data_IF_955519506251
#
_entry.id   IF_955519506251
#
_cell.length_a   1.000
_cell.length_b   1.000
_cell.length_c   1.000
_cell.angle_alpha   90.00
_cell.angle_beta   90.00
_cell.angle_gamma   90.00
#
_symmetry.space_group_name_H-M   'P 1'
#
loop_
_entity.id
_entity.type
_entity.pdbx_description
1 polymer ?
#
# COMPACT_ATOMS: atom_id res chain seq x y z
N UNK A 1 25.03 2.53 3.48
CA UNK A 1 24.37 2.17 1.92
C UNK A 1 23.57 0.71 1.57
N UNK A 2 24.21 -0.01 1.35
CA UNK A 2 23.76 -1.10 0.81
C UNK A 2 22.71 -2.09 1.41
N UNK A 3 22.76 -1.75 3.05
CA UNK A 3 21.91 -2.46 3.80
C UNK A 3 20.61 -2.06 4.09
N UNK A 4 20.01 -0.62 3.48
CA UNK A 4 19.17 0.29 3.71
C UNK A 4 18.45 0.11 2.36
N UNK A 5 19.13 0.04 1.49
CA UNK A 5 18.55 -0.44 0.44
C UNK A 5 18.03 -1.54 0.03
N UNK A 6 18.81 -2.22 0.46
CA UNK A 6 18.29 -3.80 0.86
C UNK A 6 16.78 -4.58 1.60
N UNK A 7 16.66 -3.48 2.60
CA UNK A 7 15.49 -3.72 3.61
C UNK A 7 14.50 -2.93 2.94
N UNK A 8 14.50 -1.54 2.18
CA UNK A 8 13.57 -0.93 1.25
C UNK A 8 13.07 -1.57 0.24
N UNK A 9 13.92 -2.30 -0.44
CA UNK A 9 13.72 -3.52 -1.44
C UNK A 9 12.29 -4.36 -1.27
N UNK A 10 13.33 -4.89 0.18
CA UNK A 10 12.13 -6.08 0.95
C UNK A 10 10.74 -5.26 1.03
N UNK A 11 10.92 -4.58 1.90
CA UNK A 11 9.92 -3.74 2.12
C UNK A 11 8.55 -3.60 1.13
N UNK A 12 9.26 -2.59 -0.17
CA UNK A 12 8.00 -2.87 -1.53
C UNK A 12 7.93 -4.13 -2.02
N UNK A 13 9.12 -5.19 -2.03
CA UNK A 13 8.68 -6.34 -2.58
C UNK A 13 7.33 -7.09 -1.91
N UNK A 14 7.40 -6.89 -0.38
CA UNK A 14 5.99 -7.11 0.39
C UNK A 14 5.08 -6.92 0.26
N UNK A 15 4.76 -5.74 0.12
CA UNK A 15 3.52 -4.75 0.06
C UNK A 15 3.44 -4.79 -1.28
N UNK A 16 4.12 -5.38 -2.53
CA UNK A 16 3.88 -5.56 -3.80
C UNK A 16 2.82 -6.24 -3.96
N UNK A 17 3.61 -7.57 -3.23
CA UNK A 17 2.93 -8.93 -3.01
C UNK A 17 1.64 -9.05 -2.66
N UNK A 18 1.18 -7.79 -1.48
CA UNK A 18 0.40 -7.64 -0.76
C UNK A 18 -1.04 -7.00 -1.48
N UNK A 19 -0.30 -6.14 -2.26
CA UNK A 19 -1.30 -5.14 -3.49
C UNK A 19 -1.52 -6.21 -4.76
N UNK A 20 -0.44 -6.98 -5.15
CA UNK A 20 -0.76 -8.40 -6.20
C UNK A 20 -1.76 -9.66 -5.30
N UNK A 21 -1.88 -9.32 -4.23
CA UNK A 21 -3.07 -10.83 -3.51
C UNK A 21 -4.24 -10.53 -4.01
N UNK A 22 -4.86 -8.81 -3.69
CA UNK A 22 -5.67 -8.51 -3.27
C UNK A 22 -6.48 -8.34 -4.94
N UNK A 23 -5.96 -8.23 -5.95
CA UNK A 23 -6.32 -7.94 -7.80
C UNK A 23 -7.24 -9.06 -8.14
N UNK A 24 -7.23 -10.08 -8.05
CA UNK A 24 -7.69 -11.40 -8.43
C UNK A 24 -9.09 -11.33 -7.37
N UNK A 25 -9.08 -11.56 -6.30
CA UNK A 25 -10.34 -11.02 -5.44
C UNK A 25 -11.50 -10.13 -5.26
N UNK A 26 -10.51 -8.82 -5.49
CA UNK A 26 -11.53 -7.40 -5.22
C UNK A 26 -12.12 -7.65 -6.11
N UNK A 27 -12.67 -7.88 -7.29
CA UNK A 27 -13.88 -7.74 -8.08
C UNK A 27 -15.36 -8.60 -7.27
N UNK A 28 -14.56 -9.64 -7.14
CA UNK A 28 -15.44 -10.62 -6.59
C UNK A 28 -15.98 -9.99 -5.29
N UNK A 29 -14.93 -9.82 -4.46
CA UNK A 29 -15.48 -9.39 -3.44
C UNK A 29 -16.65 -8.14 -3.23
N UNK A 30 -16.31 -6.99 -4.32
CA UNK A 30 -17.14 -5.88 -4.83
C UNK A 30 -18.74 -6.61 -5.09
N UNK A 31 -18.53 -7.08 -6.32
CA UNK A 31 -19.59 -7.69 -6.73
C UNK A 31 -20.62 -8.19 -6.20
N UNK A 32 -20.01 -9.54 -4.99
CA UNK A 32 -21.10 -9.84 -3.66
C UNK A 32 -21.35 -8.89 -2.76
N UNK A 33 -20.79 -8.25 -2.31
CA UNK A 33 -21.26 -7.19 -1.50
C UNK A 33 -22.41 -6.32 -1.98
N UNK A 34 -22.04 -5.68 -2.94
CA UNK A 34 -23.06 -5.18 -3.90
C UNK A 34 -24.27 -5.99 -4.50
N UNK A 35 -24.57 -7.36 -4.57
CA UNK A 35 -25.53 -7.99 -4.77
C UNK A 35 -25.86 -7.84 -3.68
N UNK A 36 -25.66 -8.19 -2.20
CA UNK A 36 -26.04 -8.42 -1.15
C UNK A 36 -26.96 -7.13 -0.47
N UNK A 37 -26.66 -5.80 -0.86
CA UNK A 37 -27.14 -4.74 -1.21
C UNK A 37 -28.27 -4.67 -2.51
N UNK A 38 -28.71 -5.26 -3.14
CA UNK A 38 -29.47 -5.33 -3.92
C UNK A 38 -29.51 -4.71 -4.86
N UNK A 39 -28.20 -4.76 -5.71
CA UNK A 39 -27.87 -4.03 -6.53
C UNK A 39 -28.03 -5.41 -8.10
N UNK A 40 -28.07 -4.97 -9.01
CA UNK A 40 -28.41 -5.66 -10.22
C UNK A 40 -26.61 -6.11 -10.82
N UNK A 41 -26.39 -7.53 -11.21
CA UNK A 41 -24.77 -8.03 -11.73
C UNK A 41 -24.31 -6.21 -12.73
N UNK A 42 -25.39 -5.97 -13.25
CA UNK A 42 -24.82 -4.58 -14.41
C UNK A 42 -24.50 -3.34 -13.10
N UNK A 43 -24.72 -3.09 -12.33
CA UNK A 43 -24.62 -1.95 -11.38
C UNK A 43 -23.67 -2.55 -10.45
N UNK A 44 -23.49 -3.70 -9.98
CA UNK A 44 -21.98 -4.51 -9.22
C UNK A 44 -21.25 -4.08 -9.79
N UNK A 45 -21.12 -4.27 -11.36
CA UNK A 45 -20.10 -4.28 -12.28
C UNK A 45 -19.29 -3.17 -12.77
N UNK A 46 -20.41 -1.85 -12.01
CA UNK A 46 -20.42 -0.85 -12.32
C UNK A 46 -19.61 -0.12 -10.78
N UNK A 47 -19.70 -0.47 -9.77
CA UNK A 47 -19.41 -0.41 -8.48
C UNK A 47 -17.77 -1.21 -8.20
N UNK A 48 -17.43 -2.33 -9.33
CA UNK A 48 -16.19 -2.63 -9.23
C UNK A 48 -15.51 -1.88 -9.91
N UNK A 49 -15.97 -1.18 -11.06
CA UNK A 49 -14.74 0.15 -11.65
C UNK A 49 -15.04 1.37 -10.99
N UNK A 50 -15.85 1.68 -10.53
CA UNK A 50 -15.61 2.75 -9.19
C UNK A 50 -14.83 2.67 -8.43
N UNK A 51 -14.84 1.72 -7.30
CA UNK A 51 -14.17 1.37 -6.73
C UNK A 51 -12.69 1.07 -6.81
N UNK A 52 -12.78 0.64 -7.99
CA UNK A 52 -11.09 0.34 -8.05
C UNK A 52 -10.58 1.77 -8.93
N UNK A 53 -11.17 2.78 -9.80
CA UNK A 53 -11.11 4.34 -10.40
C UNK A 53 -10.15 5.09 -8.92
N UNK A 54 -11.32 4.57 -8.06
CA UNK A 54 -11.47 5.82 -7.20
C UNK A 54 -10.27 5.91 -5.98
N UNK A 55 -9.47 4.47 -6.24
CA UNK A 55 -8.59 4.34 -5.72
C UNK A 55 -6.87 4.74 -5.94
N UNK A 56 -7.26 4.78 -7.93
CA UNK A 56 -5.96 5.39 -8.08
C UNK A 56 -6.10 6.58 -8.29
N UNK A 57 -7.39 7.51 -8.62
CA UNK A 57 -7.55 8.93 -8.50
C UNK A 57 -6.65 9.19 -7.36
N UNK A 58 -7.42 8.76 -6.19
CA UNK A 58 -7.06 9.58 -5.11
C UNK A 58 -5.19 9.03 -4.59
N UNK A 59 -4.92 8.15 -5.18
CA UNK A 59 -3.32 8.37 -5.30
C UNK A 59 -2.75 9.08 -6.29
N UNK A 60 -3.15 9.55 -7.59
CA UNK A 60 -2.80 10.39 -8.60
C UNK A 60 -2.92 11.63 -7.78
N UNK A 61 -4.07 12.22 -7.39
CA UNK A 61 -3.65 13.19 -6.23
C UNK A 61 -2.95 13.58 -5.19
N UNK A 62 -3.00 12.45 -4.73
CA UNK A 62 -2.27 12.87 -3.39
C UNK A 62 -0.90 12.53 -3.18
N UNK A 63 0.12 11.51 -4.16
CA UNK A 63 0.79 11.34 -4.61
C UNK A 63 2.04 12.64 -4.45
N UNK A 64 1.82 13.63 -5.30
CA UNK A 64 2.30 14.84 -5.14
C UNK A 64 2.67 15.89 -3.96
N UNK A 65 1.78 15.65 -3.30
CA UNK A 65 1.21 16.30 -2.17
C UNK A 65 2.05 15.39 -1.21
N UNK A 66 2.44 14.35 -0.97
CA UNK A 66 3.08 13.18 -0.35
C UNK A 66 4.51 13.64 -0.42
N UNK A 67 5.31 13.43 -1.96
CA UNK A 67 6.25 14.49 -2.39
C UNK A 67 6.97 15.59 -1.62
N UNK A 68 5.81 16.58 -1.71
CA UNK A 68 6.30 17.77 -1.28
C UNK A 68 6.51 17.49 -0.11
N UNK A 69 5.50 17.13 0.99
CA UNK A 69 5.69 16.75 2.28
C UNK A 69 6.65 16.37 2.79
N UNK A 70 7.45 15.44 2.10
CA UNK A 70 8.59 14.33 2.50
C UNK A 70 10.04 15.32 2.36
N UNK A 71 9.99 16.23 1.07
CA UNK A 71 11.27 17.41 1.41
C UNK A 71 11.02 18.10 3.21
N UNK A 72 10.25 18.55 3.51
CA UNK A 72 10.32 18.90 5.22
C UNK A 72 10.45 18.19 6.33
N UNK A 73 9.41 16.82 6.09
CA UNK A 73 9.32 15.58 6.85
C UNK A 73 10.21 15.13 7.32
N UNK A 74 10.84 14.41 6.20
CA UNK A 74 11.49 13.32 5.69
C UNK A 74 10.62 12.37 5.15
N UNK A 75 11.93 11.62 4.24
CA UNK A 75 11.08 9.93 3.61
C UNK A 75 10.83 9.28 4.78
N UNK A 76 11.38 8.91 5.51
CA UNK A 76 11.25 7.70 6.82
C UNK A 76 9.57 8.20 7.04
N UNK A 77 9.22 8.96 7.95
CA UNK A 77 8.26 9.03 8.38
C UNK A 77 7.05 8.94 7.93
N UNK A 78 7.14 9.64 6.39
CA UNK A 78 6.30 9.06 5.66
C UNK A 78 5.62 8.05 5.06
N UNK A 79 7.25 7.20 4.56
CA UNK A 79 7.07 6.19 4.45
C UNK A 79 6.45 5.28 5.22
N UNK A 80 6.28 5.35 6.40
CA UNK A 80 5.80 4.72 7.67
C UNK A 80 4.00 5.04 7.81
N UNK A 81 4.07 6.29 7.29
CA UNK A 81 2.23 6.51 7.08
C UNK A 81 1.73 6.51 6.11
N UNK A 82 2.49 5.66 4.93
CA UNK A 82 1.64 5.26 4.12
C UNK A 82 1.67 3.98 3.95
N UNK A 83 2.41 3.16 4.84
CA UNK A 83 2.84 1.46 5.31
C UNK A 83 1.39 1.18 6.10
N UNK A 84 1.55 2.06 7.36
CA UNK A 84 0.41 1.93 8.07
C UNK A 84 -1.23 2.48 7.08
N UNK A 85 -1.25 3.87 6.26
CA UNK A 85 -2.17 3.89 5.85
C UNK A 85 -2.63 2.41 4.79
N UNK A 86 -2.79 2.32 3.95
CA UNK A 86 -2.21 1.02 3.31
C UNK A 86 -3.24 -0.39 4.38
N UNK A 87 -2.25 -0.72 5.37
CA UNK A 87 -2.31 -1.65 6.19
C UNK A 87 -3.95 -1.89 6.67
N UNK A 88 -4.15 -0.16 7.27
CA UNK A 88 -5.43 0.12 7.73
C UNK A 88 -6.71 -0.23 6.50
N UNK A 89 -6.33 0.34 5.68
CA UNK A 89 -7.53 0.22 4.36
C UNK A 89 -7.68 -1.33 4.06
N UNK A 90 -6.43 -1.99 3.89
CA UNK A 90 -6.54 -3.45 3.77
C UNK A 90 -7.39 -4.14 4.91
N UNK A 91 -7.49 -4.04 6.20
CA UNK A 91 -7.99 -4.59 7.13
C UNK A 91 -9.84 -3.78 7.28
N UNK A 92 -9.67 -2.70 6.70
CA UNK A 92 -11.36 -1.97 6.49
C UNK A 92 -12.17 -2.65 5.47
N UNK A 93 -10.90 -2.88 4.18
CA UNK A 93 -11.57 -3.55 3.49
C UNK A 93 -12.31 -4.84 3.77
N UNK A 94 -10.99 -5.81 3.79
CA UNK A 94 -11.30 -6.96 4.36
C UNK A 94 -12.86 -7.23 5.47
N UNK A 95 -13.27 -6.23 6.35
CA UNK A 95 -14.26 -6.37 7.20
C UNK A 95 -15.66 -5.53 6.33
N UNK A 96 -15.19 -4.99 5.44
CA UNK A 96 -16.71 -4.27 4.89
C UNK A 96 -17.61 -5.10 4.80
N UNK A 97 -18.66 -4.54 4.99
CA UNK A 97 -19.61 -5.66 5.12
C UNK A 97 -21.26 -5.21 4.11
N UNK A 98 -20.55 -3.29 3.77
CA UNK A 98 -21.66 -2.98 2.59
C UNK A 98 -20.42 -1.56 1.95
N UNK A 99 -20.91 -1.15 0.88
CA UNK A 99 -20.28 -0.73 -0.20
C UNK A 99 -20.11 0.70 0.11
N UNK A 100 -20.66 1.44 1.37
CA UNK A 100 -20.52 2.58 1.71
C UNK A 100 -18.52 2.55 2.58
N UNK A 101 -18.40 1.80 3.05
CA UNK A 101 -17.33 0.92 4.12
C UNK A 101 -16.52 0.78 2.77
N UNK A 102 -16.63 0.00 1.56
CA UNK A 102 -16.07 -0.29 0.69
C UNK A 102 -15.11 1.26 -0.26
N UNK A 103 -15.72 1.81 -0.03
CA UNK A 103 -15.63 3.62 -0.83
C UNK A 103 -15.17 3.85 0.00
N UNK A 104 -14.67 4.16 1.51
CA UNK A 104 -14.40 4.88 2.58
C UNK A 104 -12.59 3.90 2.93
N UNK A 105 -12.93 2.33 2.97
CA UNK A 105 -11.52 1.98 2.48
C UNK A 105 -10.70 2.34 1.67
N UNK A 106 -11.13 2.71 0.05
CA UNK A 106 -10.28 2.93 -0.83
C UNK A 106 -9.93 4.42 -0.92
N UNK A 107 -10.93 5.33 -0.40
CA UNK A 107 -10.60 6.30 -0.51
C UNK A 107 -9.47 6.84 0.40
N UNK A 108 -9.70 6.41 1.95
CA UNK A 108 -9.13 6.65 2.92
C UNK A 108 -7.34 5.86 2.57
N UNK A 109 -7.31 4.21 1.90
CA UNK A 109 -6.69 3.45 1.70
C UNK A 109 -5.70 4.42 0.31
N UNK A 110 -6.34 4.94 -0.79
CA UNK A 110 -5.94 5.68 -1.95
C UNK A 110 -4.61 6.74 -1.49
N UNK A 111 -5.35 7.52 -0.30
CA UNK A 111 -4.97 8.71 -0.36
C UNK A 111 -3.47 8.37 0.93
N UNK A 112 -3.57 7.71 1.70
CA UNK A 112 -2.38 7.20 2.49
C UNK A 112 -1.37 6.66 2.29
N UNK A 113 -1.84 5.42 1.44
CA UNK A 113 -0.36 4.77 0.47
C UNK A 113 0.11 5.21 -0.80
N UNK A 114 -0.65 6.41 -1.29
CA UNK A 114 -0.01 7.39 -2.30
C UNK A 114 1.06 7.39 -1.68
N UNK A 115 1.31 8.03 -0.38
CA UNK A 115 2.78 8.04 0.05
C UNK A 115 4.57 7.12 -0.23
N UNK A 116 3.78 6.11 -0.63
CA UNK A 116 4.90 4.96 -0.43
C UNK A 116 5.48 4.97 -2.10
N UNK A 117 5.32 4.42 -2.60
CA UNK A 117 5.83 4.65 -4.38
C UNK A 117 6.92 5.99 -4.35
N UNK A 118 6.29 7.42 -4.29
CA UNK A 118 6.92 8.47 -3.94
C UNK A 118 8.30 8.76 -3.25
N UNK A 119 8.03 8.17 -1.79
CA UNK A 119 9.20 8.12 -0.67
C UNK A 119 10.01 7.06 -1.40
N UNK A 120 9.59 5.87 -1.44
CA UNK A 120 10.99 5.16 -1.96
C UNK A 120 11.67 5.52 -3.14
N UNK A 121 11.26 5.93 -3.92
CA UNK A 121 11.99 6.29 -5.18
C UNK A 121 12.82 7.70 -4.79
N UNK A 122 12.71 8.48 -3.88
CA UNK A 122 13.15 9.51 -2.98
C UNK A 122 14.72 9.14 -2.33
N UNK A 123 13.94 7.96 -1.49
CA UNK A 123 14.92 7.51 -0.88
C UNK A 123 15.80 6.78 -1.41
N UNK A 124 15.78 6.03 -2.55
CA UNK A 124 16.90 5.73 -3.47
C UNK A 124 17.44 6.66 -4.05
N UNK A 125 16.99 7.66 -4.45
CA UNK A 125 17.36 9.09 -5.07
C UNK A 125 18.43 9.55 -3.96
N UNK A 126 18.22 9.84 -2.41
CA UNK A 126 18.85 10.28 -1.80
C UNK A 126 20.30 9.44 -1.36
N UNK A 127 19.94 8.21 -0.88
CA UNK A 127 20.93 6.98 -0.64
C UNK A 127 22.01 6.54 -1.91
N UNK A 128 22.10 6.71 -3.02
CA UNK A 128 22.84 6.43 -4.14
C UNK A 128 23.28 8.02 -4.58
N UNK A 129 24.74 7.54 -5.31
CA UNK A 129 25.30 8.36 -6.20
C UNK A 129 24.60 8.71 -7.72
N UNK A 130 24.82 9.84 -8.27
CA UNK A 130 24.40 10.03 -9.93
C UNK A 130 24.76 8.91 -10.53
N UNK A 131 25.70 8.35 -10.31
CA UNK A 131 26.30 7.02 -11.12
C UNK A 131 25.95 5.88 -10.84
N UNK A 132 25.29 5.47 -9.58
CA UNK A 132 24.43 4.54 -9.07
C UNK A 132 23.11 4.52 -9.25
N UNK A 133 22.90 5.77 -9.25
CA UNK A 133 21.02 5.96 -9.37
C UNK A 133 20.27 5.27 -10.04
N UNK A 134 20.39 5.26 -11.29
CA UNK A 134 19.92 4.35 -12.59
C UNK A 134 19.91 2.86 -11.90
N UNK A 135 20.88 2.17 -11.05
CA UNK A 135 20.98 0.91 -11.24
C UNK A 135 20.34 0.65 -9.55
N UNK A 136 20.08 1.40 -8.82
CA UNK A 136 19.01 1.56 -7.71
C UNK A 136 17.48 1.42 -7.83
N UNK A 137 17.39 2.75 -9.23
CA UNK A 137 15.93 2.75 -9.60
C UNK A 137 15.67 0.88 -10.07
N UNK A 138 16.30 0.77 -10.94
CA UNK A 138 16.36 -0.56 -11.61
C UNK A 138 15.48 -1.70 -10.68
N UNK A 139 16.82 -1.40 -9.40
CA UNK A 139 16.09 -2.71 -8.61
C UNK A 139 15.06 -2.64 -7.86
N UNK A 140 14.71 -0.77 -7.51
CA UNK A 140 13.37 -0.82 -7.21
C UNK A 140 12.39 -1.24 -7.68
N UNK A 141 12.25 -0.62 -9.51
CA UNK A 141 11.36 -1.21 -10.29
C UNK A 141 11.23 -2.79 -10.37
N UNK A 142 12.32 -3.88 -9.82
CA UNK A 142 12.46 -4.95 -9.89
C UNK A 142 11.72 -5.79 -8.59
N UNK A 143 12.40 -5.44 -7.83
CA UNK A 143 11.22 -5.25 -6.79
C UNK A 143 9.76 -5.31 -6.83
N UNK A 144 8.98 -4.32 -7.16
CA UNK A 144 7.93 -3.93 -7.74
C UNK A 144 7.22 -4.54 -8.44
N UNK A 145 7.84 -5.00 -9.75
CA UNK A 145 7.42 -6.02 -10.48
C UNK A 145 7.11 -7.70 -10.17
N UNK A 146 8.43 -7.88 -9.23
CA UNK A 146 8.06 -9.35 -8.51
C UNK A 146 6.91 -9.22 -7.87
N UNK A 147 6.57 -8.29 -6.83
CA UNK A 147 5.81 -8.55 -5.99
C UNK A 147 3.95 -8.46 -6.62
N UNK A 148 4.14 -7.36 -7.57
CA UNK A 148 2.91 -7.75 -8.69
C UNK A 148 3.02 -9.03 -8.92
N UNK A 149 3.69 -9.55 -9.16
CA UNK A 149 3.90 -10.82 -10.28
C UNK A 149 3.40 -12.35 -9.36
N UNK A 150 3.90 -12.45 -8.12
CA UNK A 150 4.22 -12.89 -7.35
C UNK A 150 2.35 -13.06 -6.54
N UNK A 151 2.22 -11.85 -6.38
CA UNK A 151 1.18 -11.41 -5.47
C UNK A 151 -0.36 -12.19 -5.55
N UNK A 152 -1.05 -12.33 -7.58
CA UNK A 152 -1.89 -12.77 -7.40
C UNK A 152 -1.78 -14.11 -7.44
N UNK A 153 -0.68 -14.79 -7.70
CA UNK A 153 -0.80 -16.88 -7.88
C UNK A 153 -1.24 -17.21 -6.01
N UNK A 154 -0.24 -16.44 -5.08
CA UNK A 154 -0.69 -16.07 -3.94
C UNK A 154 -1.73 -15.64 -3.60
N UNK A 155 -2.94 -14.76 -4.35
CA UNK A 155 -4.42 -14.22 -3.60
C UNK A 155 -5.05 -15.63 -4.22
N UNK A 156 -4.74 -15.93 -5.54
CA UNK A 156 -5.65 -17.32 -5.79
C UNK A 156 -5.65 -18.75 -5.01
N UNK A 157 -4.23 -19.06 -4.56
CA UNK A 157 -3.87 -19.60 -3.35
C UNK A 157 -4.49 -19.66 -2.15
N UNK A 158 -4.61 -18.54 -1.72
CA UNK A 158 -5.55 -18.06 -0.51
C UNK A 158 -6.75 -18.31 -0.32
N UNK A 159 -7.21 -17.92 -1.50
CA UNK A 159 -8.67 -17.74 -1.90
C UNK A 159 -9.47 -19.21 -2.25
N UNK A 160 -8.55 -20.53 -2.33
CA UNK A 160 -8.99 -21.66 -2.51
C UNK A 160 -8.96 -22.30 -1.53
N UNK A 161 -8.08 -21.73 -0.20
CA UNK A 161 -8.46 -22.08 1.36
C UNK A 161 -9.63 -21.93 1.69
N UNK A 162 -10.48 -23.29 1.69
CA UNK A 162 -11.67 -23.15 2.18
C UNK A 162 -11.63 -23.44 4.05
N UNK A 163 -11.27 -21.99 4.40
CA UNK A 163 -10.79 -21.85 5.50
C UNK A 163 -12.56 -21.28 6.32
N UNK A 164 -13.16 -22.75 6.73
CA UNK A 164 -14.70 -22.38 7.35
C UNK A 164 -15.01 -21.83 8.65
N UNK A 165 -14.00 -20.28 8.20
CA UNK A 165 -13.90 -19.36 8.87
C UNK A 165 -15.28 -18.57 9.03
N UNK A 166 -16.40 -19.06 9.22
CA UNK A 166 -17.64 -17.87 8.77
C UNK A 166 -17.45 -17.60 10.57
N UNK A 167 -16.59 -16.49 10.93
CA UNK A 167 -16.86 -15.86 12.26
C UNK A 167 -17.78 -14.91 12.19
N UNK A 168 -18.67 -14.86 12.46
CA UNK A 168 -19.95 -13.73 12.87
C UNK A 168 -19.69 -13.10 14.18
N UNK A 169 -19.11 -12.44 13.69
CA UNK A 169 -18.91 -11.12 15.07
C UNK A 169 -19.74 -10.25 15.12
N UNK A 170 -21.31 -10.48 15.72
CA UNK A 170 -22.40 -9.53 15.23
C UNK A 170 -21.94 -9.06 13.87
N UNK A 171 -22.25 -7.63 13.75
CA UNK A 171 -22.45 -7.54 11.90
C UNK A 171 -21.55 -7.86 10.93
N UNK A 172 -20.40 -8.19 11.59
CA UNK A 172 -19.10 -8.46 10.60
C UNK A 172 -19.07 -9.61 10.21
N UNK A 173 -19.13 -10.17 9.38
CA UNK A 173 -19.10 -11.65 8.65
C UNK A 173 -17.50 -11.82 7.79
N UNK A 174 -16.58 -12.46 8.59
CA UNK A 174 -15.35 -12.64 7.78
C UNK A 174 -15.42 -13.66 7.11
N UNK A 175 -15.09 -13.81 5.94
CA UNK A 175 -15.29 -15.48 5.13
C UNK A 175 -13.89 -15.61 4.26
N UNK A 176 -14.09 -16.64 3.60
CA UNK A 176 -13.06 -16.45 2.71
C UNK A 176 -12.68 -15.55 1.72
N UNK A 177 -13.43 -14.85 1.48
CA UNK A 177 -13.09 -13.70 0.43
C UNK A 177 -12.17 -12.05 1.09
N UNK A 178 -12.76 -12.56 2.23
CA UNK A 178 -11.69 -11.60 3.40
C UNK A 178 -10.07 -11.93 3.44
N UNK A 179 -10.20 -12.72 3.59
CA UNK A 179 -8.38 -13.73 3.85
C UNK A 179 -7.73 -12.99 3.04
N UNK A 180 -7.62 -12.77 1.92
CA UNK A 180 -6.63 -12.28 0.96
C UNK A 180 -6.65 -10.42 1.81
N UNK A 181 -7.51 -9.70 2.29
CA UNK A 181 -7.66 -8.85 2.35
C UNK A 181 -6.57 -8.65 3.65
N UNK A 182 -6.90 -9.27 4.44
CA UNK A 182 -6.18 -9.71 5.81
C UNK A 182 -4.79 -10.17 5.73
N UNK A 183 -4.94 -10.98 4.95
CA UNK A 183 -3.28 -11.36 4.26
C UNK A 183 -1.89 -10.25 4.20
N UNK A 184 -2.90 -9.39 2.79
CA UNK A 184 -2.09 -8.04 2.74
C UNK A 184 -2.00 -7.26 3.42
N UNK A 185 -2.91 -7.05 4.64
CA UNK A 185 -2.68 -6.13 6.14
C UNK A 185 -1.44 -6.57 6.82
N UNK A 186 -1.79 -7.85 6.88
CA UNK A 186 -0.52 -8.23 7.82
C UNK A 186 1.04 -8.18 7.54
N UNK A 187 0.89 -8.33 5.77
CA UNK A 187 2.39 -8.35 5.38
C UNK A 187 2.16 -6.90 5.15
N UNK A 188 1.80 -5.90 5.18
CA UNK A 188 2.27 -4.49 5.37
C UNK A 188 2.19 -4.15 6.84
N UNK A 189 1.79 -4.62 7.83
CA UNK A 189 2.13 -4.29 9.46
C UNK A 189 3.73 -4.88 9.62
N UNK A 190 3.83 -6.08 9.25
CA UNK A 190 4.92 -6.59 9.40
C UNK A 190 6.44 -5.76 8.40
N UNK A 191 5.58 -5.30 7.11
CA UNK A 191 6.79 -4.39 6.91
C UNK A 191 6.92 -3.06 7.64
N UNK A 192 5.77 -2.20 7.67
CA UNK A 192 5.79 -1.25 9.00
C UNK A 192 6.89 -1.67 9.76
N UNK A 193 6.67 -2.77 10.37
CA UNK A 193 7.33 -2.94 11.86
C UNK A 193 9.10 -2.54 11.18
N UNK A 194 9.23 -3.86 10.28
CA UNK A 194 10.70 -4.01 9.24
C UNK A 194 11.57 -2.46 9.31
N UNK A 195 10.20 -1.59 8.29
CA UNK A 195 10.47 0.17 7.85
C UNK A 195 11.14 0.93 9.70
N UNK A 196 10.13 0.68 10.51
CA UNK A 196 10.63 1.56 11.73
C UNK A 196 11.60 1.02 12.23
N UNK A 197 12.23 0.12 12.26
CA UNK A 197 12.61 -0.94 13.09
C UNK A 197 14.48 -1.05 12.24
N UNK A 198 14.46 -1.04 10.93
CA UNK A 198 15.66 -1.31 10.03
C UNK A 198 15.96 -0.08 8.68
N UNK A 199 15.22 0.92 8.29
CA UNK A 199 15.03 2.18 7.89
C UNK A 199 15.39 3.17 8.57
N UNK A 200 16.94 3.91 8.29
CA UNK A 200 16.95 5.43 9.08
C UNK A 200 16.08 6.15 8.00
N UNK A 201 16.71 7.43 8.21
CA UNK A 201 15.83 8.52 7.69
C UNK A 201 17.40 8.82 6.79
N UNK A 202 16.51 9.13 5.58
CA UNK A 202 17.51 9.37 4.04
C UNK A 202 18.03 10.98 4.21
N UNK A 203 17.19 11.98 4.53
CA UNK A 203 17.08 13.18 4.07
C UNK A 203 18.16 14.04 5.28
N UNK A 204 19.27 14.22 5.25
CA UNK A 204 20.41 14.91 6.05
C UNK A 204 19.34 16.00 6.31
N UNK A 205 19.58 16.54 7.83
CA UNK A 205 18.78 18.03 8.63
C UNK A 205 19.56 19.08 7.60
N UNK A 206 19.08 19.77 6.62
CA UNK A 206 19.32 20.88 6.53
C UNK A 206 20.13 21.77 7.26
N UNK A 207 21.61 21.70 7.80
CA UNK A 207 22.28 22.92 8.28
C UNK A 207 21.71 23.70 8.24
N UNK A 208 20.77 24.59 8.40
CA UNK A 208 20.76 25.98 8.45
C UNK A 208 22.29 26.90 9.24
N UNK A 209 23.05 26.64 8.03
CA UNK A 209 24.09 27.43 8.26
C UNK A 209 23.61 28.88 8.46
N UNK A 210 23.44 29.34 9.61
CA UNK A 210 23.45 30.85 10.04
C UNK A 210 24.13 31.59 9.34
N UNK A 211 23.66 31.90 8.33
CA UNK A 211 24.85 33.11 7.35
C UNK A 211 24.48 34.29 8.75
N UNK A 212 25.47 34.76 9.44
CA UNK A 212 25.61 35.21 10.88
C UNK A 212 26.94 35.82 10.77
N UNK A 213 27.99 35.88 9.95
CA UNK A 213 29.02 36.39 10.17
C UNK A 213 29.79 36.70 8.76
N UNK A 214 29.38 38.39 8.78
CA UNK A 214 29.90 39.00 7.24
C UNK A 214 29.53 40.37 7.53
N UNK A 215 30.35 40.49 8.93
CA UNK A 215 30.49 42.46 9.24
C UNK A 215 31.95 42.32 8.40
#
# INVERSE_FOLDING_TARGET
>A
MKKCLIVLYSCLFIVMIGYGITLPVLPFYIERVALAEGATVSEASFQVGVLTGIFALMQFFFAPLWGKWSDRLGRHPLFVVGLAGYAISMVLFGMGTNLAMLYAARILGGILSAAVLPMANAYVADVTSERDRGRGMAWLGSAISLGIVVGPALGAFLSQLDLHLTYRFGHLSIDSFSVPFFAAGLLSVLTLAAAMGWLPESLEPQRVESSGQRA
#
